data_IF_082585620890
#
_entry.id   IF_082585620890
#
_cell.length_a   1.000
_cell.length_b   1.000
_cell.length_c   1.000
_cell.angle_alpha   90.00
_cell.angle_beta   90.00
_cell.angle_gamma   90.00
#
_symmetry.space_group_name_H-M   'P 1'
#
loop_
_entity.id
_entity.type
_entity.pdbx_description
1 polymer ?
#
# COMPACT_ATOMS: atom_id res chain seq x y z
N UNK A 1 -0.93 -12.76 4.01
CA UNK A 1 0.35 -12.69 4.48
C UNK A 1 1.77 -13.78 3.60
N UNK A 2 2.68 -12.70 3.05
CA UNK A 2 3.98 -13.16 2.46
C UNK A 2 4.62 -12.96 3.47
N UNK A 3 5.77 -14.14 3.97
CA UNK A 3 7.26 -13.99 4.76
C UNK A 3 8.07 -14.65 3.94
N UNK A 4 9.06 -13.35 3.84
CA UNK A 4 9.73 -13.30 3.21
C UNK A 4 11.31 -13.97 4.40
N UNK A 5 12.13 -14.85 3.69
CA UNK A 5 12.88 -15.73 4.38
C UNK A 5 14.28 -15.23 4.10
N UNK A 6 14.91 -15.47 4.47
CA UNK A 6 16.79 -14.89 4.42
C UNK A 6 17.13 -16.24 4.45
N UNK A 7 17.71 -16.85 4.15
CA UNK A 7 18.58 -18.19 4.04
C UNK A 7 20.20 -17.87 4.22
N UNK A 8 20.55 -18.64 4.76
CA UNK A 8 22.19 -18.47 4.61
C UNK A 8 22.69 -19.69 3.35
N UNK A 9 24.05 -19.95 3.35
CA UNK A 9 24.50 -20.67 2.08
C UNK A 9 24.11 -22.09 2.61
N UNK A 10 23.80 -22.75 3.94
CA UNK A 10 23.40 -23.65 4.34
C UNK A 10 21.83 -24.02 4.24
N UNK A 11 21.53 -23.09 4.03
CA UNK A 11 19.45 -22.92 3.77
C UNK A 11 18.81 -22.58 5.09
N UNK A 12 19.65 -22.51 5.83
CA UNK A 12 18.99 -21.79 7.71
C UNK A 12 18.63 -20.83 7.14
N UNK A 13 17.40 -20.50 7.45
CA UNK A 13 16.64 -19.61 7.62
C UNK A 13 17.22 -18.35 9.11
N UNK A 14 17.50 -17.24 8.46
CA UNK A 14 18.69 -16.52 9.11
C UNK A 14 17.62 -15.40 9.88
N UNK A 15 16.50 -14.91 9.14
CA UNK A 15 15.58 -14.20 9.24
C UNK A 15 14.32 -13.93 8.40
N UNK A 16 13.63 -14.13 9.16
CA UNK A 16 12.00 -13.76 8.59
C UNK A 16 11.63 -12.81 8.74
N UNK A 17 10.89 -11.77 7.37
CA UNK A 17 10.10 -10.65 7.54
C UNK A 17 8.56 -11.29 7.08
N UNK A 18 7.47 -11.07 8.23
CA UNK A 18 5.96 -11.04 7.87
C UNK A 18 5.41 -9.88 7.29
N UNK A 19 5.76 -9.76 6.08
CA UNK A 19 4.99 -8.60 5.21
C UNK A 19 3.63 -8.85 5.43
N UNK A 20 2.79 -7.73 6.07
CA UNK A 20 1.29 -7.99 5.95
C UNK A 20 0.77 -7.32 4.88
N UNK A 21 0.79 -8.06 4.00
CA UNK A 21 0.14 -7.91 2.79
C UNK A 21 0.23 -9.05 2.34
N UNK A 22 -1.17 -8.51 1.24
CA UNK A 22 -2.09 -9.78 0.16
C UNK A 22 -1.72 -9.51 -1.09
N UNK A 23 -0.90 -10.83 -1.64
CA UNK A 23 -1.30 -11.07 -3.01
C UNK A 23 -1.99 -10.39 -3.59
N UNK A 24 -3.33 -9.88 -3.27
CA UNK A 24 -4.04 -9.15 -4.62
C UNK A 24 -4.26 -7.77 -4.52
N UNK A 25 -3.41 -7.31 -3.34
CA UNK A 25 -2.66 -6.05 -2.88
C UNK A 25 -1.99 -5.38 -3.66
N UNK A 26 -0.69 -6.49 -4.46
CA UNK A 26 0.18 -6.18 -5.21
C UNK A 26 -0.05 -6.39 -6.56
N UNK A 27 -0.96 -6.89 -6.74
CA UNK A 27 -1.73 -7.00 -8.56
C UNK A 27 -2.07 -5.54 -8.68
N UNK A 28 -2.18 -4.40 -8.40
CA UNK A 28 -2.51 -3.18 -8.07
C UNK A 28 -1.59 -2.35 -8.57
N UNK A 29 -0.39 -2.99 -8.24
CA UNK A 29 0.81 -2.27 -8.58
C UNK A 29 0.95 -2.52 -9.56
N UNK A 30 1.39 -4.00 -10.35
CA UNK A 30 1.99 -4.14 -11.37
C UNK A 30 1.40 -3.95 -12.74
N UNK A 31 0.96 -2.42 -12.42
CA UNK A 31 0.63 -1.76 -13.95
C UNK A 31 1.33 -0.24 -14.06
N UNK A 32 2.36 -0.52 -12.82
CA UNK A 32 3.86 0.36 -12.40
C UNK A 32 3.03 1.85 -12.24
N UNK A 33 1.34 1.60 -11.24
CA UNK A 33 1.27 2.51 -10.30
C UNK A 33 2.54 3.03 -9.26
N UNK A 34 2.39 4.01 -8.56
CA UNK A 34 3.29 4.03 -7.39
C UNK A 34 2.30 3.71 -6.44
N UNK A 35 2.86 3.03 -5.06
CA UNK A 35 2.09 2.12 -4.28
C UNK A 35 3.07 2.74 -3.16
N UNK A 36 1.34 3.57 -2.14
CA UNK A 36 1.69 4.09 -0.79
C UNK A 36 1.14 2.68 0.44
N UNK A 37 1.93 2.67 1.22
CA UNK A 37 1.82 2.12 2.15
C UNK A 37 0.65 2.86 3.61
N UNK A 38 -0.30 2.85 3.63
CA UNK A 38 -0.35 3.55 4.61
C UNK A 38 -0.01 3.43 6.19
N UNK A 39 0.23 4.50 6.79
CA UNK A 39 1.14 4.39 8.08
C UNK A 39 0.00 4.79 8.88
N UNK A 40 0.20 4.94 10.34
CA UNK A 40 -0.61 5.76 11.88
C UNK A 40 -0.57 7.26 11.46
N UNK A 41 -1.41 8.11 11.41
CA UNK A 41 -1.77 9.28 11.17
C UNK A 41 -1.99 10.29 9.97
N UNK A 42 -1.48 9.30 8.55
CA UNK A 42 -1.82 9.68 7.31
C UNK A 42 -3.17 9.68 7.16
N UNK A 43 -4.09 10.47 6.05
CA UNK A 43 -5.29 11.06 5.34
C UNK A 43 -5.07 10.57 3.72
N UNK A 44 -6.08 10.56 3.21
CA UNK A 44 -5.81 10.47 2.22
C UNK A 44 -5.04 11.51 1.12
N UNK A 45 -6.13 12.74 1.56
CA UNK A 45 -5.85 14.18 1.19
C UNK A 45 -4.32 14.57 1.49
N UNK A 46 -3.62 14.12 2.38
CA UNK A 46 -2.32 14.13 2.74
C UNK A 46 -1.27 13.55 1.97
N UNK A 47 -1.49 12.00 1.67
CA UNK A 47 -1.00 11.45 0.43
C UNK A 47 -1.35 11.95 -0.99
N UNK A 48 -2.54 12.29 -1.24
CA UNK A 48 -3.08 12.98 -2.38
C UNK A 48 -1.97 14.39 -2.62
N UNK A 49 -1.71 15.23 -1.03
CA UNK A 49 -0.92 16.06 -2.05
C UNK A 49 0.59 15.86 -1.70
N UNK A 50 1.28 15.15 -1.30
CA UNK A 50 2.36 14.20 -1.17
C UNK A 50 2.61 13.95 -2.63
N UNK A 51 1.80 13.07 -3.54
CA UNK A 51 1.79 12.63 -4.54
C UNK A 51 1.43 14.07 -5.62
N UNK A 52 0.70 14.28 -5.78
CA UNK A 52 0.35 15.19 -7.24
C UNK A 52 0.25 16.77 -6.44
N UNK A 53 0.86 16.80 -5.33
CA UNK A 53 0.85 18.76 -4.83
C UNK A 53 -0.76 19.27 -4.99
N UNK A 54 -2.02 18.16 -4.65
CA UNK A 54 -3.66 18.49 -5.14
C UNK A 54 -4.19 17.41 -4.00
N UNK A 55 -4.14 17.92 -2.77
CA UNK A 55 -4.77 17.30 -1.66
C UNK A 55 -5.94 16.89 -2.11
N UNK A 56 -7.10 17.72 -2.96
CA UNK A 56 -7.97 17.09 -3.74
C UNK A 56 -8.33 15.98 -4.65
N UNK A 57 -7.16 15.64 -4.58
CA UNK A 57 -6.88 14.87 -5.92
C UNK A 57 -6.66 13.48 -5.03
N UNK A 58 -7.12 13.40 -3.78
CA UNK A 58 -7.75 12.13 -2.93
C UNK A 58 -8.58 11.74 -3.49
N UNK A 59 -9.80 11.77 -3.96
CA UNK A 59 -11.14 11.07 -5.05
C UNK A 59 -10.29 10.11 -5.82
N UNK A 60 -9.49 10.42 -6.47
CA UNK A 60 -8.53 9.23 -7.44
C UNK A 60 -7.74 8.79 -7.18
N UNK A 61 -7.27 8.62 -6.02
CA UNK A 61 -7.09 7.64 -5.25
C UNK A 61 -7.73 6.60 -4.74
N UNK A 62 -9.38 7.30 -3.78
CA UNK A 62 -10.14 6.45 -3.71
C UNK A 62 -11.18 6.16 -4.73
N UNK A 63 -11.17 6.33 -6.22
CA UNK A 63 -11.95 5.98 -6.96
C UNK A 63 -10.91 4.40 -7.34
N UNK A 64 -9.26 4.89 -7.86
CA UNK A 64 -8.96 3.49 -7.98
C UNK A 64 -8.60 2.17 -6.92
N UNK A 65 -8.87 2.76 -5.65
CA UNK A 65 -9.37 1.81 -4.42
C UNK A 65 -10.13 1.25 -3.94
N UNK A 66 -11.32 1.41 -4.85
CA UNK A 66 -12.50 1.79 -4.03
C UNK A 66 -13.16 0.15 -3.54
N UNK A 67 -12.18 -1.02 -4.08
CA UNK A 67 -12.67 -1.96 -3.64
C UNK A 67 -11.64 -2.37 -2.21
N UNK A 68 -10.66 -1.51 -1.56
CA UNK A 68 -9.95 -1.81 -0.69
C UNK A 68 -10.76 -0.55 0.29
N UNK A 69 -11.25 0.64 -0.06
CA UNK A 69 -11.87 1.43 0.64
C UNK A 69 -13.08 1.61 0.77
N UNK A 70 -13.59 1.09 2.13
CA UNK A 70 -15.38 0.49 2.23
C UNK A 70 -15.53 2.54 2.67
N UNK A 71 -14.89 2.92 3.53
CA UNK A 71 -14.88 4.45 4.13
C UNK A 71 -13.50 5.10 3.58
N UNK A 72 -13.98 6.10 2.97
CA UNK A 72 -12.98 7.03 2.65
C UNK A 72 -12.00 7.42 3.92
N UNK A 73 -12.94 7.52 5.28
CA UNK A 73 -12.68 8.42 6.48
C UNK A 73 -11.84 7.43 6.99
N UNK A 74 -11.97 6.54 6.88
CA UNK A 74 -11.64 5.28 7.77
C UNK A 74 -10.61 4.17 6.67
N UNK A 75 -9.40 5.07 6.23
CA UNK A 75 -7.81 4.43 6.21
C UNK A 75 -6.76 4.30 7.36
N UNK A 76 -6.58 2.36 6.90
CA UNK A 76 -6.12 1.81 8.59
C UNK A 76 -4.66 1.54 8.32
N UNK A 77 -3.95 1.54 9.06
CA UNK A 77 -2.16 1.26 8.94
C UNK A 77 -2.11 -0.26 8.47
N UNK A 78 -1.08 0.01 7.49
CA UNK A 78 -0.63 -1.47 6.29
C UNK A 78 -1.45 -1.48 5.26
N UNK A 79 -2.76 -0.44 5.04
CA UNK A 79 -3.53 -0.93 3.64
C UNK A 79 -2.62 -0.09 2.79
N UNK A 80 -2.85 -1.02 1.48
CA UNK A 80 -2.12 -0.38 -0.01
C UNK A 80 -3.02 0.38 -0.67
N UNK A 81 -2.17 1.67 -1.52
CA UNK A 81 -2.97 2.50 -2.27
C UNK A 81 -2.33 2.09 -3.21
N UNK A 82 -2.66 1.84 -4.62
CA UNK A 82 -2.17 2.69 -6.04
C UNK A 82 -2.50 3.80 -6.23
N UNK A 83 -1.16 4.93 -6.46
CA UNK A 83 -1.55 5.52 -7.17
C UNK A 83 -1.78 6.33 -7.93
N UNK A 84 -2.32 6.42 -8.88
CA UNK A 84 -2.55 6.73 -10.20
C UNK A 84 -1.92 8.08 -11.03
N UNK A 85 -1.15 7.85 -11.73
CA UNK A 85 -0.70 9.66 -12.82
C UNK A 85 -1.69 10.75 -12.45
#
# INVERSE_FOLDING_TARGET
MMTFVLRDADGTVVASYKLPVATRDLSRGLDGSQMVVVQRGDALWRIAFSSYGEGIRFVDIVRRNAVAIGDPDLIFPNQIFAIPD
#
